data_IF_018380084124
#
_entry.id   IF_018380084124
#
_cell.length_a   1.000
_cell.length_b   1.000
_cell.length_c   1.000
_cell.angle_alpha   90.00
_cell.angle_beta   90.00
_cell.angle_gamma   90.00
#
_symmetry.space_group_name_H-M   'P 1'
#
loop_
_entity.id
_entity.type
_entity.pdbx_description
1 polymer ?
#
# COMPACT_ATOMS: atom_id res chain seq x y z
N UNK A 1 43.07 56.11 20.84
CA UNK A 1 43.12 55.46 20.74
C UNK A 1 41.52 54.20 20.68
N UNK A 2 41.24 54.23 19.31
CA UNK A 2 39.58 53.45 19.36
C UNK A 2 39.82 52.87 17.77
N UNK A 3 40.28 52.17 17.80
CA UNK A 3 39.70 51.00 16.63
C UNK A 3 38.83 50.23 16.70
N UNK A 4 37.90 50.43 15.39
CA UNK A 4 36.91 49.88 15.13
C UNK A 4 37.31 48.80 14.47
N UNK A 5 36.90 47.31 15.25
CA UNK A 5 37.32 46.17 14.21
C UNK A 5 35.45 45.78 13.49
N UNK A 6 35.34 45.85 12.42
CA UNK A 6 34.54 45.50 11.57
C UNK A 6 35.15 44.37 11.46
N UNK A 7 34.12 42.90 12.21
CA UNK A 7 33.61 41.67 11.93
C UNK A 7 33.52 41.20 10.53
N UNK A 8 33.78 40.90 9.63
CA UNK A 8 33.07 40.00 8.52
C UNK A 8 32.57 38.76 8.72
N UNK A 9 31.28 38.55 9.00
CA UNK A 9 30.50 37.34 8.93
C UNK A 9 30.24 36.78 7.91
N UNK A 10 31.13 35.77 7.34
CA UNK A 10 31.12 35.42 5.94
C UNK A 10 29.74 33.92 6.08
N UNK A 11 28.66 34.13 5.63
CA UNK A 11 27.56 33.19 5.51
C UNK A 11 28.41 32.12 5.15
N UNK A 12 27.78 30.91 6.42
CA UNK A 12 28.22 29.76 6.40
C UNK A 12 26.99 29.14 5.23
N UNK A 13 27.79 27.92 4.36
CA UNK A 13 27.05 27.69 3.51
C UNK A 13 26.11 26.16 4.07
N UNK A 14 25.08 26.51 3.60
CA UNK A 14 24.12 25.36 4.15
C UNK A 14 24.18 24.14 2.85
N UNK A 15 25.24 23.08 3.79
CA UNK A 15 25.80 22.22 2.90
C UNK A 15 24.49 21.39 2.71
N UNK A 16 23.63 21.11 1.59
CA UNK A 16 22.36 20.48 1.76
C UNK A 16 22.71 19.34 1.68
N UNK A 17 22.52 18.31 3.12
CA UNK A 17 22.80 16.93 3.11
C UNK A 17 21.71 16.28 2.49
N UNK A 18 21.61 15.69 1.36
CA UNK A 18 20.67 15.04 0.16
C UNK A 18 20.86 13.54 1.34
N UNK A 19 19.35 13.33 2.20
CA UNK A 19 19.12 12.38 3.26
C UNK A 19 18.98 11.12 1.97
N UNK A 20 20.50 10.57 2.27
CA UNK A 20 20.21 9.28 1.29
C UNK A 20 19.32 8.44 2.00
N UNK A 21 18.41 7.78 1.09
CA UNK A 21 17.48 6.82 1.29
C UNK A 21 18.15 5.50 0.97
N UNK A 22 17.96 5.04 2.55
CA UNK A 22 18.52 3.59 2.05
C UNK A 22 17.62 2.78 1.79
N UNK A 23 18.16 2.41 0.69
CA UNK A 23 17.25 1.49 -0.44
C UNK A 23 16.84 -0.08 0.08
N UNK A 24 17.68 -0.33 1.34
CA UNK A 24 17.99 -1.67 1.73
C UNK A 24 16.76 -2.18 2.68
N UNK A 25 15.36 -1.68 2.47
CA UNK A 25 14.21 -2.86 3.23
C UNK A 25 13.36 -3.44 2.22
N UNK A 26 13.53 -4.05 1.24
CA UNK A 26 13.03 -5.24 0.67
C UNK A 26 13.71 -6.58 2.05
N UNK A 27 12.66 -6.67 2.60
CA UNK A 27 12.77 -7.67 3.65
C UNK A 27 12.91 -9.17 2.92
N UNK A 28 13.78 -10.32 2.86
CA UNK A 28 14.06 -11.36 2.77
C UNK A 28 12.37 -12.12 3.22
N UNK A 29 12.24 -12.64 1.80
CA UNK A 29 10.56 -13.30 1.55
C UNK A 29 10.48 -14.48 1.90
N UNK A 30 10.54 -15.64 2.84
CA UNK A 30 11.15 -17.20 2.90
C UNK A 30 9.86 -18.17 2.01
N UNK A 31 9.20 -17.47 1.07
CA UNK A 31 9.01 -18.21 0.00
C UNK A 31 8.81 -17.63 -1.95
N UNK A 32 8.78 -18.77 -2.73
CA UNK A 32 9.24 -18.66 -3.69
C UNK A 32 8.93 -17.17 -4.27
N UNK A 33 9.32 -16.85 -5.49
CA UNK A 33 8.55 -15.84 -6.42
C UNK A 33 7.22 -16.49 -6.63
N UNK A 34 7.11 -17.31 -7.16
CA UNK A 34 5.36 -17.55 -7.01
C UNK A 34 4.68 -17.52 -6.59
N UNK A 35 5.34 -17.80 -5.20
CA UNK A 35 4.29 -18.10 -4.19
C UNK A 35 3.83 -16.30 -3.55
N UNK A 36 4.49 -16.00 -3.97
CA UNK A 36 4.76 -14.50 -3.39
C UNK A 36 4.00 -13.52 -4.36
N UNK A 37 3.45 -13.94 -5.49
CA UNK A 37 2.31 -13.60 -6.32
C UNK A 37 1.36 -14.11 -6.26
N UNK A 38 0.95 -15.48 -5.42
CA UNK A 38 -0.24 -15.96 -5.92
C UNK A 38 -1.60 -14.60 -5.36
N UNK A 39 -2.93 -14.77 -5.53
CA UNK A 39 -4.29 -14.02 -5.16
C UNK A 39 -4.13 -14.05 -4.01
N UNK A 40 -4.36 -12.68 -3.46
CA UNK A 40 -4.59 -12.60 -1.83
C UNK A 40 -5.44 -11.20 -1.15
N UNK A 41 -6.63 -11.93 -1.40
CA UNK A 41 -7.69 -10.63 -0.98
C UNK A 41 -7.43 -9.60 0.47
N UNK A 42 -5.93 -9.14 0.31
CA UNK A 42 -6.25 -8.21 1.39
C UNK A 42 -6.88 -6.85 1.24
N UNK A 43 -7.16 -6.51 0.31
CA UNK A 43 -8.10 -5.46 0.49
C UNK A 43 -9.46 -5.43 0.99
N UNK A 44 -9.81 -6.58 1.31
CA UNK A 44 -11.39 -6.99 1.70
C UNK A 44 -11.60 -6.07 3.10
N UNK A 45 -12.56 -5.51 3.42
CA UNK A 45 -12.90 -4.85 4.86
C UNK A 45 -13.32 -5.58 5.77
N UNK A 46 -13.71 -6.65 5.15
CA UNK A 46 -13.92 -8.37 6.15
C UNK A 46 -12.22 -8.93 6.69
N UNK A 47 -10.86 -8.10 6.25
CA UNK A 47 -9.70 -8.91 6.24
C UNK A 47 -9.52 -9.33 7.62
N UNK A 48 -10.23 -8.71 8.94
CA UNK A 48 -9.74 -8.93 10.02
C UNK A 48 -10.30 -10.60 10.54
N UNK A 49 -11.78 -11.08 9.83
CA UNK A 49 -12.52 -11.68 10.53
C UNK A 49 -11.70 -13.32 9.29
N UNK A 50 -11.93 -12.93 8.02
CA UNK A 50 -11.67 -13.42 6.99
C UNK A 50 -9.82 -14.36 6.99
N UNK A 51 -9.04 -13.29 7.34
CA UNK A 51 -7.83 -14.08 7.43
C UNK A 51 -7.52 -15.87 7.62
N UNK A 52 -8.51 -16.12 8.56
CA UNK A 52 -8.08 -17.39 8.78
C UNK A 52 -8.56 -18.34 7.78
N UNK A 53 -9.42 -17.46 7.01
CA UNK A 53 -9.48 -18.48 5.62
C UNK A 53 -8.75 -18.44 4.45
N UNK A 54 -7.63 -17.43 4.57
CA UNK A 54 -6.53 -16.84 3.39
C UNK A 54 -5.25 -18.01 3.30
N UNK A 55 -4.80 -18.13 2.26
CA UNK A 55 -3.81 -19.01 2.23
C UNK A 55 -2.50 -18.95 3.08
N UNK A 56 -1.53 -19.77 3.46
CA UNK A 56 -1.05 -19.79 4.43
C UNK A 56 -0.08 -18.51 4.21
N UNK A 57 0.60 -18.48 2.98
CA UNK A 57 1.62 -17.27 2.38
C UNK A 57 0.22 -16.05 3.22
N UNK A 58 -0.69 -15.83 2.75
CA UNK A 58 -1.38 -14.61 3.34
C UNK A 58 -1.81 -13.97 4.55
N UNK A 59 -1.46 -15.59 5.59
CA UNK A 59 -1.66 -15.27 6.76
C UNK A 59 -0.38 -14.82 7.45
N UNK A 60 0.52 -15.29 6.80
CA UNK A 60 2.20 -14.92 7.66
C UNK A 60 2.69 -13.18 7.04
N UNK A 61 1.93 -12.83 6.39
CA UNK A 61 2.11 -11.44 5.83
C UNK A 61 1.43 -10.78 6.33
N UNK A 62 0.14 -10.85 6.65
CA UNK A 62 -0.62 -10.73 7.92
C UNK A 62 -0.37 -10.55 9.14
N UNK A 63 0.80 -11.41 9.75
CA UNK A 63 0.43 -10.83 11.32
C UNK A 63 2.16 -10.13 11.41
N UNK A 64 3.30 -10.57 10.24
CA UNK A 64 3.88 -9.85 10.56
C UNK A 64 4.88 -8.52 9.61
N UNK A 65 2.97 -7.91 9.74
CA UNK A 65 3.12 -6.52 8.74
C UNK A 65 3.39 -5.48 10.13
N UNK A 66 4.03 -5.67 10.57
CA UNK A 66 4.48 -4.62 12.03
C UNK A 66 5.76 -4.83 12.62
N UNK A 67 6.18 -5.87 12.42
CA UNK A 67 7.42 -6.39 12.44
C UNK A 67 8.83 -5.42 12.59
N UNK A 68 8.63 -4.96 10.88
CA UNK A 68 9.59 -4.10 9.87
C UNK A 68 9.29 -3.07 9.23
N UNK A 69 9.31 -2.02 8.79
CA UNK A 69 9.30 -1.10 7.92
C UNK A 69 9.01 -1.86 6.34
N UNK A 70 9.98 -2.70 6.21
CA UNK A 70 10.10 -3.77 4.85
C UNK A 70 8.74 -4.95 4.38
N UNK A 71 8.39 -4.93 6.04
CA UNK A 71 7.16 -6.21 5.98
C UNK A 71 5.89 -5.11 5.93
N UNK A 72 5.81 -3.92 6.60
CA UNK A 72 4.87 -3.16 6.16
C UNK A 72 4.26 -2.35 4.71
N UNK A 73 5.57 -2.76 4.27
CA UNK A 73 5.77 -2.33 2.49
C UNK A 73 5.71 -3.18 1.76
N UNK A 74 5.61 -4.99 2.36
CA UNK A 74 5.17 -5.75 1.67
C UNK A 74 3.86 -6.21 1.61
N UNK A 75 3.62 -6.03 2.94
CA UNK A 75 1.99 -6.05 3.08
C UNK A 75 1.13 -4.53 2.19
N UNK A 76 1.61 -3.71 1.63
CA UNK A 76 1.18 -3.12 1.55
C UNK A 76 1.15 -3.01 -0.30
N UNK A 77 1.90 -3.53 -0.52
CA UNK A 77 1.79 -4.47 -2.55
C UNK A 77 0.80 -5.52 -2.21
N UNK A 78 0.96 -6.37 -1.45
CA UNK A 78 -0.51 -7.14 -1.57
C UNK A 78 -1.54 -6.69 -1.27
N UNK A 79 -2.10 -5.70 -0.86
CA UNK A 79 -3.06 -4.91 -0.52
C UNK A 79 -3.41 -4.50 -1.81
N UNK A 80 -2.38 -3.74 -2.54
CA UNK A 80 -2.28 -3.00 -4.23
C UNK A 80 -3.34 -4.30 -4.97
N UNK A 81 -2.13 -5.23 -4.82
CA UNK A 81 -2.50 -6.83 -6.02
C UNK A 81 -3.73 -7.39 -5.60
N UNK A 82 -4.06 -7.24 -4.83
CA UNK A 82 -5.51 -7.78 -3.63
C UNK A 82 -6.41 -6.72 -4.94
N UNK A 83 -6.09 -5.22 -4.73
CA UNK A 83 -7.21 -3.93 -5.58
C UNK A 83 -7.18 -4.44 -7.01
N UNK A 84 -6.03 -4.69 -7.17
CA UNK A 84 -6.26 -4.62 -8.77
C UNK A 84 -6.57 -6.12 -9.74
N UNK A 85 -6.34 -6.91 -8.57
CA UNK A 85 -6.05 -8.61 -9.18
C UNK A 85 -7.30 -9.13 -8.45
N UNK A 86 -7.88 -8.53 -7.32
CA UNK A 86 -8.61 -9.65 -6.47
C UNK A 86 -10.03 -9.76 -7.41
N UNK A 87 -10.92 -10.27 -6.44
CA UNK A 87 -12.15 -10.61 -6.51
C UNK A 87 -12.90 -9.17 -6.65
N UNK A 88 -12.86 -8.36 -5.01
CA UNK A 88 -13.47 -6.79 -5.09
C UNK A 88 -13.01 -5.95 -6.42
N UNK A 89 -11.86 -6.00 -6.76
CA UNK A 89 -11.61 -4.96 -8.12
C UNK A 89 -12.52 -5.72 -9.21
N UNK A 90 -12.75 -6.90 -9.84
CA UNK A 90 -13.85 -7.26 -10.73
C UNK A 90 -15.03 -7.10 -10.30
N UNK A 91 -16.20 -6.96 -9.71
CA UNK A 91 -17.14 -6.73 -8.64
C UNK A 91 -17.64 -4.88 -9.04
N UNK A 92 -16.47 -4.22 -8.71
CA UNK A 92 -16.03 -2.68 -8.60
C UNK A 92 -16.33 -2.27 -11.03
N UNK A 93 -15.42 -2.99 -11.62
CA UNK A 93 -15.63 -2.99 -12.77
C UNK A 93 -16.35 -3.26 -13.22
N UNK A 94 -17.35 -4.89 -12.80
CA UNK A 94 -18.50 -5.14 -13.62
C UNK A 94 -19.55 -3.80 -12.94
N UNK A 95 -19.46 -3.86 -11.15
CA UNK A 95 -20.77 -2.31 -11.37
C UNK A 95 -20.40 -1.09 -12.76
N UNK A 96 -19.43 -0.80 -12.82
CA UNK A 96 -19.10 0.17 -13.69
C UNK A 96 -19.75 -0.33 -15.36
N UNK A 97 -19.50 -1.08 -15.60
CA UNK A 97 -19.15 -1.37 -17.10
C UNK A 97 -20.64 -2.03 -17.08
N UNK A 98 -21.44 -2.57 -16.59
CA UNK A 98 -22.77 -3.28 -16.77
C UNK A 98 -23.83 -2.31 -16.96
N UNK A 99 -24.46 -2.43 -17.57
CA UNK A 99 -25.42 -1.33 -17.92
C UNK A 99 -27.01 -1.62 -17.35
N UNK A 100 -26.34 -0.85 -16.01
CA UNK A 100 -27.51 -0.50 -15.10
C UNK A 100 -28.60 -0.42 -15.40
N UNK A 101 -29.77 -1.82 -15.48
CA UNK A 101 -31.29 -1.17 -16.15
C UNK A 101 -31.99 -0.82 -14.70
N UNK A 102 -31.98 0.52 -14.33
CA UNK A 102 -32.55 1.17 -13.45
C UNK A 102 -34.18 0.91 -14.00
N UNK A 103 -34.72 -0.72 -13.78
CA UNK A 103 -36.22 -0.87 -14.10
C UNK A 103 -36.94 0.33 -13.55
N UNK A 104 -37.20 1.61 -14.26
CA UNK A 104 -38.58 2.13 -13.49
C UNK A 104 -39.86 2.37 -13.96
N UNK A 105 -40.25 0.76 -13.84
CA UNK A 105 -41.19 -0.02 -14.38
C UNK A 105 -42.04 -0.37 -13.02
N UNK A 106 -42.21 0.69 -12.08
CA UNK A 106 -43.16 0.40 -11.30
C UNK A 106 -43.31 2.31 -11.54
N UNK A 107 -44.77 2.58 -12.42
CA UNK A 107 -45.76 2.61 -11.93
C UNK A 107 -46.74 2.82 -13.49
N UNK A 108 -47.21 1.58 -13.78
CA UNK A 108 -48.31 1.83 -14.89
C UNK A 108 -48.81 0.85 -14.14
N UNK A 109 -49.85 0.59 -13.60
CA UNK A 109 -51.60 0.11 -13.47
C UNK A 109 -52.64 0.56 -13.02
N UNK A 110 -53.31 1.48 -13.13
CA UNK A 110 -54.82 1.41 -13.68
C UNK A 110 -55.55 2.53 -14.45
#
# INVERSE_FOLDING_TARGET
MADKQDGDQKPIPTVLKHIVRRRETSPDMPFSFQVNHLPCDMDSFLRTKLIRYFPNHCIWIYNNKYTHEGFYRVYKIYQLEAFFFGQYYERLKRYEIDPHAFDYSSEVKS
#
